data_IF_899481247910
#
_entry.id   IF_899481247910
#
_cell.length_a   1.000
_cell.length_b   1.000
_cell.length_c   1.000
_cell.angle_alpha   90.00
_cell.angle_beta   90.00
_cell.angle_gamma   90.00
#
_symmetry.space_group_name_H-M   'P 1'
#
loop_
_entity.id
_entity.type
_entity.pdbx_description
1 polymer ?
#
# COMPACT_ATOMS: atom_id res chain seq x y z
N UNK A 1 -39.13 14.03 0.70
CA UNK A 1 -38.34 13.78 0.48
C UNK A 1 -37.89 13.29 -1.13
N UNK A 2 -37.17 13.86 -1.74
CA UNK A 2 -36.58 13.39 -3.25
C UNK A 2 -36.22 11.82 -3.20
N UNK A 3 -37.18 11.41 -3.93
CA UNK A 3 -36.72 9.47 -4.01
C UNK A 3 -35.21 9.62 -4.29
N UNK A 4 -34.26 9.13 -3.85
CA UNK A 4 -32.67 9.00 -4.06
C UNK A 4 -33.09 8.16 -5.72
N UNK A 5 -32.32 9.43 -6.59
CA UNK A 5 -32.17 8.72 -7.97
C UNK A 5 -30.80 7.06 -8.27
N UNK A 6 -29.92 7.57 -7.41
CA UNK A 6 -29.50 5.82 -7.04
C UNK A 6 -30.27 4.92 -6.49
N UNK A 7 -30.33 3.77 -7.06
CA UNK A 7 -31.27 2.71 -6.98
C UNK A 7 -30.71 1.10 -6.71
N UNK A 8 -31.07 -0.15 -6.44
CA UNK A 8 -30.30 -0.89 -7.00
C UNK A 8 -30.56 -1.35 -8.61
N UNK A 9 -31.23 -0.84 -9.22
CA UNK A 9 -31.42 -1.00 -10.35
C UNK A 9 -30.57 -0.52 -11.32
N UNK A 10 -30.08 0.69 -10.82
CA UNK A 10 -29.48 1.51 -11.59
C UNK A 10 -27.62 0.92 -10.70
N UNK A 11 -27.82 0.13 -9.81
CA UNK A 11 -26.39 -0.26 -9.66
C UNK A 11 -26.17 -1.24 -10.54
N UNK A 12 -26.98 -2.63 -11.00
CA UNK A 12 -27.10 -3.35 -11.36
C UNK A 12 -26.72 -3.24 -13.06
N UNK A 13 -27.59 -2.17 -13.60
CA UNK A 13 -27.13 -1.32 -14.51
C UNK A 13 -25.52 -0.91 -15.10
N UNK A 14 -25.49 -0.20 -13.88
CA UNK A 14 -23.79 0.22 -13.62
C UNK A 14 -22.77 -1.13 -13.88
N UNK A 15 -23.22 -2.22 -12.82
CA UNK A 15 -22.18 -3.61 -13.29
C UNK A 15 -22.21 -3.92 -14.09
N UNK A 16 -23.81 -4.42 -15.15
CA UNK A 16 -23.88 -4.74 -16.73
C UNK A 16 -22.64 -4.22 -17.26
N UNK A 17 -23.07 -2.76 -17.60
CA UNK A 17 -21.71 -1.90 -18.33
C UNK A 17 -20.41 -2.01 -18.04
N UNK A 18 -20.01 -2.17 -16.63
CA UNK A 18 -18.57 -2.62 -16.26
C UNK A 18 -17.79 -3.55 -17.04
N UNK A 19 -16.58 -2.67 -17.88
CA UNK A 19 -15.83 -3.74 -18.83
C UNK A 19 -14.97 -4.26 -17.94
N UNK A 20 -14.65 -4.18 -16.67
CA UNK A 20 -14.25 -5.44 -15.54
C UNK A 20 -14.69 -5.84 -14.56
N UNK A 21 -16.00 -6.67 -15.15
CA UNK A 21 -17.03 -7.21 -14.39
C UNK A 21 -16.56 -8.27 -13.89
N UNK A 22 -16.39 -9.21 -15.28
CA UNK A 22 -15.23 -10.28 -15.26
C UNK A 22 -13.92 -10.59 -14.57
N UNK A 23 -13.74 -9.53 -13.44
CA UNK A 23 -12.36 -10.12 -12.93
C UNK A 23 -13.12 -10.02 -11.46
N UNK A 24 -14.09 -10.15 -11.33
CA UNK A 24 -14.74 -10.73 -9.90
C UNK A 24 -14.73 -12.05 -9.89
N UNK A 25 -14.95 -12.93 -10.71
CA UNK A 25 -15.14 -14.10 -10.75
C UNK A 25 -14.07 -14.48 -10.65
N UNK A 26 -12.84 -14.00 -10.96
CA UNK A 26 -11.08 -14.57 -10.50
C UNK A 26 -11.03 -14.72 -8.90
N UNK A 27 -11.25 -14.00 -7.93
CA UNK A 27 -11.33 -13.96 -6.48
C UNK A 27 -11.87 -14.97 -5.57
N UNK A 28 -11.23 -15.13 -4.83
CA UNK A 28 -11.79 -16.12 -4.19
C UNK A 28 -12.62 -15.30 -2.63
N UNK A 29 -13.93 -15.35 -2.64
CA UNK A 29 -15.11 -14.59 -2.10
C UNK A 29 -14.92 -15.39 -0.18
N UNK A 30 -14.96 -14.69 0.21
CA UNK A 30 -14.91 -15.26 1.89
C UNK A 30 -16.77 -15.20 2.29
N UNK A 31 -17.49 -16.73 2.97
CA UNK A 31 -18.41 -16.83 3.10
C UNK A 31 -18.80 -17.13 4.43
N UNK A 32 -20.07 -16.75 4.77
CA UNK A 32 -20.50 -16.94 6.68
C UNK A 32 -20.44 -18.67 6.22
N UNK A 33 -20.77 -19.01 7.62
CA UNK A 33 -21.38 -20.49 8.23
C UNK A 33 -22.59 -20.98 7.64
N UNK A 34 -22.99 -20.79 6.76
CA UNK A 34 -24.44 -20.40 5.89
C UNK A 34 -24.07 -20.74 4.20
N UNK A 35 -22.46 -20.24 4.12
CA UNK A 35 -22.50 -20.10 2.68
C UNK A 35 -22.52 -19.26 1.87
N UNK A 36 -23.07 -18.39 2.57
CA UNK A 36 -23.71 -17.19 1.57
C UNK A 36 -22.60 -15.86 1.35
N UNK A 37 -22.16 -15.69 0.30
CA UNK A 37 -21.06 -14.42 0.50
C UNK A 37 -21.10 -12.99 1.32
N UNK A 38 -20.00 -13.19 1.95
CA UNK A 38 -19.84 -11.83 2.63
C UNK A 38 -19.98 -10.71 2.07
N UNK A 39 -20.12 -9.44 2.43
CA UNK A 39 -19.58 -8.24 1.76
C UNK A 39 -18.61 -7.13 1.97
N UNK A 40 -17.04 -8.22 1.03
CA UNK A 40 -15.82 -8.26 1.71
C UNK A 40 -15.76 -6.32 1.28
N UNK A 41 -14.92 -5.38 2.19
CA UNK A 41 -14.95 -4.20 1.82
C UNK A 41 -13.33 -3.68 2.44
N UNK A 42 -12.70 -4.77 2.55
CA UNK A 42 -11.78 -4.83 3.29
C UNK A 42 -10.41 -4.68 2.51
N UNK A 43 -10.28 -4.63 1.36
CA UNK A 43 -9.01 -4.66 0.92
C UNK A 43 -7.85 -3.81 0.94
N UNK A 44 -7.97 -2.80 2.17
CA UNK A 44 -6.94 -1.69 2.11
C UNK A 44 -5.98 -2.54 3.15
N UNK A 45 -6.54 -3.93 3.98
CA UNK A 45 -6.05 -4.17 5.09
C UNK A 45 -5.61 -5.88 4.65
N UNK A 46 -6.64 -6.56 4.25
CA UNK A 46 -5.57 -7.90 3.22
C UNK A 46 -6.70 -8.02 1.94
N UNK A 47 -5.99 -8.18 0.79
CA UNK A 47 -6.65 -8.33 -0.38
C UNK A 47 -7.99 -9.81 -0.77
N UNK A 48 -8.66 -9.99 -1.50
CA UNK A 48 -9.42 -11.01 -1.82
C UNK A 48 -7.99 -11.97 -2.53
N UNK A 49 -7.84 -13.41 -2.32
CA UNK A 49 -7.21 -14.36 -3.15
C UNK A 49 -7.43 -14.13 -4.51
N UNK A 50 -6.43 -14.54 -5.46
CA UNK A 50 -6.48 -14.81 -7.05
C UNK A 50 -7.04 -16.53 -6.73
N UNK A 51 -7.63 -16.69 -7.68
CA UNK A 51 -8.14 -17.82 -7.64
C UNK A 51 -6.56 -19.00 -7.98
N UNK A 52 -5.64 -18.57 -8.95
CA UNK A 52 -5.04 -18.88 -9.54
C UNK A 52 -3.65 -18.76 -8.72
N UNK A 53 -3.79 -18.12 -7.36
CA UNK A 53 -2.62 -18.51 -6.37
C UNK A 53 -2.06 -19.67 -5.87
N UNK A 54 -3.46 -20.43 -5.98
CA UNK A 54 -3.45 -21.89 -5.56
C UNK A 54 -2.42 -22.62 -6.87
N UNK A 55 -2.42 -22.53 -7.95
CA UNK A 55 -1.61 -23.19 -8.87
C UNK A 55 -0.79 -22.62 -8.49
N UNK A 56 -0.43 -21.23 -8.44
CA UNK A 56 1.60 -20.87 -8.75
C UNK A 56 1.93 -21.24 -7.55
N UNK A 57 1.74 -21.78 -6.01
CA UNK A 57 1.76 -22.13 -4.88
C UNK A 57 2.16 -23.66 -4.84
N UNK A 58 1.20 -24.48 -5.48
CA UNK A 58 1.29 -25.94 -5.94
C UNK A 58 2.64 -26.06 -7.14
N UNK A 59 2.83 -25.02 -8.08
CA UNK A 59 3.48 -25.87 -8.84
C UNK A 59 4.74 -25.59 -8.26
N UNK A 60 5.07 -24.75 -7.28
CA UNK A 60 6.67 -24.22 -6.55
C UNK A 60 6.64 -25.41 -5.29
N UNK A 61 5.74 -26.03 -4.98
CA UNK A 61 5.19 -27.00 -4.24
C UNK A 61 6.01 -28.62 -4.55
N UNK A 62 5.22 -29.21 -5.81
CA UNK A 62 5.38 -29.65 -6.76
C UNK A 62 7.38 -29.80 -7.64
N UNK A 63 7.56 -28.54 -7.65
CA UNK A 63 9.22 -28.43 -8.37
C UNK A 63 10.04 -28.72 -6.97
N UNK A 64 9.86 -28.36 -5.89
CA UNK A 64 10.23 -28.46 -4.35
C UNK A 64 10.67 -30.46 -4.03
N UNK A 65 9.43 -30.87 -4.26
CA UNK A 65 9.29 -32.57 -4.03
C UNK A 65 10.28 -32.58 -4.78
N UNK A 66 10.04 -32.64 -6.45
CA UNK A 66 10.92 -33.13 -7.70
C UNK A 66 12.01 -33.03 -8.05
N UNK A 67 12.22 -31.48 -7.64
CA UNK A 67 13.54 -31.02 -7.65
C UNK A 67 14.84 -31.21 -6.38
N UNK A 68 14.29 -30.18 -5.76
CA UNK A 68 14.87 -30.61 -4.37
C UNK A 68 15.93 -29.15 -4.36
N UNK A 69 17.53 -29.23 -3.88
CA UNK A 69 18.22 -27.90 -4.04
C UNK A 69 18.47 -28.01 -5.98
N UNK A 70 17.90 -28.59 -6.95
CA UNK A 70 18.46 -28.67 -8.33
C UNK A 70 17.07 -27.42 -8.61
N UNK A 71 16.42 -27.52 -7.91
CA UNK A 71 15.07 -26.32 -8.40
C UNK A 71 15.34 -24.78 -8.54
N UNK A 72 16.78 -24.65 -7.53
CA UNK A 72 17.43 -23.23 -7.81
C UNK A 72 17.84 -22.62 -9.26
N UNK A 73 17.93 -23.96 -9.85
CA UNK A 73 18.56 -23.99 -11.51
C UNK A 73 17.21 -24.29 -12.61
N UNK A 74 16.72 -25.44 -12.08
CA UNK A 74 15.91 -26.29 -13.05
C UNK A 74 14.24 -26.18 -12.67
N UNK A 75 13.75 -25.59 -11.71
CA UNK A 75 12.20 -25.06 -11.36
C UNK A 75 11.50 -24.67 -12.93
N UNK A 76 10.43 -24.74 -12.89
CA UNK A 76 10.09 -23.86 -13.96
C UNK A 76 10.05 -22.47 -14.29
N UNK A 77 10.48 -21.72 -12.98
CA UNK A 77 10.91 -20.86 -12.56
C UNK A 77 11.81 -20.95 -11.74
N UNK A 78 13.55 -21.34 -12.08
CA UNK A 78 14.66 -21.47 -11.75
C UNK A 78 14.59 -20.31 -10.32
N UNK A 79 15.07 -20.60 -8.53
CA UNK A 79 14.87 -20.01 -7.34
C UNK A 79 15.93 -18.50 -7.48
N UNK A 80 16.62 -19.43 -8.36
CA UNK A 80 18.18 -17.87 -7.96
C UNK A 80 17.53 -16.86 -9.21
N UNK A 81 17.09 -16.63 -10.23
CA UNK A 81 16.77 -15.41 -11.13
C UNK A 81 15.04 -15.52 -11.07
N UNK A 82 14.32 -15.68 -9.85
CA UNK A 82 13.16 -15.35 -9.69
C UNK A 82 12.70 -14.04 -9.52
N UNK A 83 13.83 -13.09 -9.23
CA UNK A 83 12.99 -11.81 -9.81
C UNK A 83 13.22 -11.21 -10.93
N UNK A 84 13.70 -11.91 -12.13
CA UNK A 84 13.84 -11.67 -13.59
C UNK A 84 12.21 -11.71 -14.16
N UNK A 85 11.43 -12.69 -13.39
CA UNK A 85 9.84 -12.79 -13.97
C UNK A 85 8.95 -11.68 -13.04
N UNK A 86 9.70 -11.15 -12.00
CA UNK A 86 8.75 -10.00 -11.21
C UNK A 86 9.17 -8.98 -11.77
N UNK A 87 10.29 -8.35 -11.95
CA UNK A 87 11.02 -7.19 -11.63
C UNK A 87 10.08 -6.11 -13.33
N UNK A 88 10.04 -6.99 -14.35
CA UNK A 88 9.21 -5.91 -15.41
C UNK A 88 7.57 -5.46 -14.85
N UNK A 89 6.70 -6.68 -14.35
CA UNK A 89 5.75 -6.37 -14.18
C UNK A 89 5.44 -5.59 -13.25
N UNK A 90 6.15 -5.38 -12.15
CA UNK A 90 6.52 -4.49 -10.82
C UNK A 90 7.05 -3.35 -11.54
N UNK A 91 7.86 -2.87 -12.17
CA UNK A 91 7.73 -1.71 -12.84
C UNK A 91 7.21 -1.00 -13.82
N UNK A 92 6.32 -2.18 -14.38
CA UNK A 92 5.04 -1.49 -15.23
C UNK A 92 4.10 -0.49 -14.18
N UNK A 93 3.82 -1.52 -13.22
CA UNK A 93 2.76 -1.22 -12.12
C UNK A 93 3.32 0.12 -11.49
N UNK A 94 4.54 0.40 -11.15
CA UNK A 94 5.06 1.44 -10.39
C UNK A 94 5.33 2.75 -11.52
N UNK A 95 5.65 2.18 -12.91
CA UNK A 95 6.09 3.72 -13.67
C UNK A 95 7.69 3.83 -13.33
N UNK A 96 8.34 2.87 -12.76
CA UNK A 96 9.99 2.50 -12.76
C UNK A 96 10.81 1.80 -13.70
N UNK A 97 12.00 1.74 -13.67
CA UNK A 97 12.86 0.59 -14.38
C UNK A 97 12.95 -0.63 -13.52
N UNK A 98 13.12 -1.50 -14.62
CA UNK A 98 12.76 -2.56 -13.66
C UNK A 98 14.47 -2.97 -12.81
N UNK A 99 15.32 -2.48 -13.00
CA UNK A 99 16.63 -2.04 -12.12
C UNK A 99 16.37 -1.36 -10.83
N UNK A 100 15.27 -0.69 -10.81
CA UNK A 100 14.94 0.03 -9.46
C UNK A 100 14.27 -0.38 -8.43
N UNK A 101 13.63 -1.77 -8.97
CA UNK A 101 12.73 -2.25 -8.06
C UNK A 101 13.13 -4.05 -7.68
N UNK A 102 12.75 -4.32 -6.42
CA UNK A 102 12.89 -5.67 -6.03
C UNK A 102 11.80 -6.12 -4.95
N UNK A 103 11.45 -7.62 -5.33
CA UNK A 103 10.70 -7.93 -4.17
C UNK A 103 11.11 -8.64 -2.92
N UNK A 104 11.20 -8.50 -1.82
CA UNK A 104 11.68 -9.01 -1.16
C UNK A 104 11.51 -8.36 0.55
N UNK A 105 11.83 -9.21 2.08
CA UNK A 105 11.11 -9.26 2.78
C UNK A 105 9.93 -8.83 3.30
N UNK A 106 9.64 -8.17 4.22
CA UNK A 106 8.30 -7.36 4.88
C UNK A 106 8.36 -5.53 5.03
N UNK A 107 7.32 -4.93 4.11
CA UNK A 107 7.57 -3.66 4.80
C UNK A 107 8.20 -3.17 5.34
N UNK A 108 8.00 -3.73 7.25
CA UNK A 108 8.57 -2.95 7.95
C UNK A 108 10.14 -3.25 7.46
N UNK A 109 10.52 -4.28 7.47
CA UNK A 109 12.11 -4.83 7.54
C UNK A 109 12.94 -4.38 6.32
N UNK A 110 11.90 -3.81 4.97
CA UNK A 110 12.51 -2.94 3.69
C UNK A 110 12.24 -1.65 4.61
N UNK A 111 11.70 -1.05 5.00
CA UNK A 111 12.01 -0.05 5.64
C UNK A 111 13.26 0.68 6.59
N UNK A 112 13.22 -0.42 7.35
CA UNK A 112 14.67 -0.37 8.74
C UNK A 112 15.52 -0.76 7.35
N UNK A 113 16.34 -1.60 6.17
CA UNK A 113 17.33 -1.69 5.74
C UNK A 113 17.13 -0.33 4.93
N UNK A 114 15.88 0.79 4.39
CA UNK A 114 15.91 2.02 3.50
C UNK A 114 16.04 2.88 4.66
N UNK A 115 16.17 2.92 5.52
CA UNK A 115 16.24 3.82 6.91
C UNK A 115 18.03 3.97 6.89
N UNK A 116 18.27 2.82 7.72
CA UNK A 116 19.93 2.09 7.69
C UNK A 116 20.51 2.77 6.29
N UNK A 117 20.43 2.89 5.45
CA UNK A 117 20.99 3.09 3.94
C UNK A 117 21.02 4.66 3.89
N UNK A 118 19.93 5.23 4.32
CA UNK A 118 19.41 6.57 3.72
C UNK A 118 19.31 7.83 4.75
N UNK A 119 18.78 7.16 6.13
CA UNK A 119 19.51 8.39 6.81
C UNK A 119 20.15 8.19 7.57
N UNK A 120 21.17 9.60 7.39
CA UNK A 120 22.45 9.27 7.62
C UNK A 120 22.66 11.25 8.33
N UNK A 121 22.66 11.25 9.57
CA UNK A 121 22.13 12.39 10.63
C UNK A 121 23.51 12.98 10.63
N UNK A 122 23.87 14.31 10.32
CA UNK A 122 25.33 15.18 9.92
C UNK A 122 25.18 16.75 10.96
N UNK A 123 25.89 16.93 11.33
CA UNK A 123 26.01 17.85 12.67
C UNK A 123 24.54 18.80 12.41
N UNK A 124 24.06 19.84 11.61
CA UNK A 124 22.50 19.97 11.86
C UNK A 124 21.83 19.56 11.46
N UNK A 125 21.89 18.98 10.45
CA UNK A 125 20.87 17.93 9.22
C UNK A 125 20.53 16.50 9.92
N UNK A 126 19.89 16.26 11.13
CA UNK A 126 19.62 15.48 11.47
C UNK A 126 18.30 14.72 12.04
N UNK A 127 17.24 15.67 11.88
CA UNK A 127 15.72 15.34 11.97
C UNK A 127 15.64 14.50 10.77
N UNK A 128 14.19 13.51 11.15
CA UNK A 128 13.20 13.11 10.13
C UNK A 128 11.98 13.40 10.20
N UNK A 129 11.46 14.29 8.85
CA UNK A 129 10.00 14.54 8.73
C UNK A 129 9.00 13.69 8.61
N UNK A 130 8.32 13.38 9.17
CA UNK A 130 6.66 12.38 9.42
C UNK A 130 5.59 13.53 9.12
N UNK A 131 4.56 12.75 9.03
CA UNK A 131 3.65 12.94 9.22
C UNK A 131 3.17 12.14 10.93
N UNK A 132 2.01 13.46 11.51
CA UNK A 132 1.16 13.01 12.63
C UNK A 132 0.18 11.86 12.40
N UNK A 133 0.19 11.11 13.04
CA UNK A 133 -0.31 10.03 12.98
C UNK A 133 0.06 8.75 11.68
N UNK A 134 1.38 8.85 11.08
CA UNK A 134 1.79 8.23 10.84
C UNK A 134 1.09 6.90 11.25
N UNK A 135 1.21 5.33 10.58
CA UNK A 135 1.13 4.21 10.77
C UNK A 135 1.75 3.78 11.60
N UNK A 136 1.60 3.02 12.77
CA UNK A 136 2.22 2.53 14.03
C UNK A 136 4.07 2.00 13.45
N UNK A 137 3.94 1.41 13.16
CA UNK A 137 5.09 0.18 12.21
C UNK A 137 6.30 1.18 12.17
N UNK A 138 5.75 2.83 11.18
CA UNK A 138 6.85 3.89 10.50
C UNK A 138 7.47 4.73 11.76
N UNK A 139 6.50 4.91 12.32
CA UNK A 139 6.88 5.60 13.37
C UNK A 139 7.50 5.12 14.45
N UNK A 140 7.13 3.96 15.15
CA UNK A 140 8.34 2.59 15.69
C UNK A 140 9.89 2.59 14.37
N UNK A 141 9.81 2.25 13.44
CA UNK A 141 11.04 2.00 12.54
C UNK A 141 11.85 3.57 12.85
N UNK A 142 10.91 5.09 12.37
CA UNK A 142 11.80 6.01 12.64
C UNK A 142 12.22 6.37 13.85
N UNK A 143 11.53 6.54 15.26
CA UNK A 143 12.21 6.47 16.60
C UNK A 143 13.20 5.24 16.81
N UNK A 144 12.98 4.30 16.32
CA UNK A 144 14.26 3.25 16.83
C UNK A 144 15.83 3.52 16.07
N UNK A 145 15.39 4.26 14.77
CA UNK A 145 16.82 4.58 14.00
C UNK A 145 17.26 6.27 14.61
N UNK A 146 16.33 6.73 15.44
CA UNK A 146 17.05 7.78 15.87
C UNK A 146 17.88 7.40 16.78
N UNK A 147 16.88 6.56 17.85
CA UNK A 147 17.82 5.95 18.94
C UNK A 147 19.24 5.36 18.45
N UNK A 148 18.59 4.77 17.93
CA UNK A 148 20.35 3.63 17.08
C UNK A 148 21.16 4.37 16.98
N UNK A 149 21.14 6.13 16.10
CA UNK A 149 22.16 7.05 16.19
C UNK A 149 22.46 7.85 17.22
N UNK A 150 21.71 7.45 18.48
CA UNK A 150 22.12 8.29 19.34
C UNK A 150 21.35 9.82 20.31
N UNK A 151 20.33 9.97 18.88
CA UNK A 151 19.03 10.79 18.84
C UNK A 151 17.96 10.99 19.98
N UNK A 152 17.65 12.22 20.56
CA UNK A 152 16.70 12.26 20.69
C UNK A 152 15.05 12.19 20.14
N UNK A 153 14.26 11.38 20.31
CA UNK A 153 12.90 11.46 19.02
C UNK A 153 12.64 12.98 19.22
N UNK A 154 12.27 13.33 20.93
CA UNK A 154 11.67 14.83 20.71
C UNK A 154 12.67 15.71 20.20
N UNK A 155 13.95 15.65 19.47
CA UNK A 155 14.72 16.99 19.55
C UNK A 155 14.42 16.76 18.04
N UNK A 156 14.61 15.29 17.38
CA UNK A 156 14.67 14.62 16.36
C UNK A 156 14.12 14.51 15.35
N UNK A 157 12.37 14.53 15.50
CA UNK A 157 11.52 13.65 15.27
C UNK A 157 10.95 15.41 14.96
N UNK A 158 10.42 15.42 13.43
CA UNK A 158 9.53 16.40 12.84
C UNK A 158 8.06 15.88 12.65
N UNK A 159 6.75 16.29 13.62
CA UNK A 159 5.47 15.39 12.97
C UNK A 159 4.65 16.88 12.57
N UNK A 160 4.13 16.43 11.19
CA UNK A 160 3.19 17.51 10.89
C UNK A 160 1.59 17.06 10.73
N UNK A 161 1.18 17.75 11.62
CA UNK A 161 -0.32 17.28 11.97
C UNK A 161 -1.35 18.54 11.27
N UNK A 162 -2.68 17.65 11.05
CA UNK A 162 -3.68 18.52 10.34
C UNK A 162 -3.94 20.16 10.83
N UNK A 163 -4.27 20.81 10.38
CA UNK A 163 -4.41 22.25 11.42
C UNK A 163 -5.66 21.60 12.06
N UNK A 164 -5.79 22.88 13.29
CA UNK A 164 -6.98 22.66 14.18
C UNK A 164 -8.30 22.57 13.87
N UNK A 165 -8.96 21.42 13.59
CA UNK A 165 -10.16 20.82 13.31
C UNK A 165 -10.44 20.78 12.28
N UNK A 166 -9.31 19.94 11.63
CA UNK A 166 -9.07 19.44 10.23
C UNK A 166 -8.43 18.21 10.43
N UNK A 167 -8.81 16.96 9.95
CA UNK A 167 -8.40 16.20 9.94
C UNK A 167 -7.22 15.39 8.50
N UNK A 168 -7.02 16.49 7.68
CA UNK A 168 -6.34 16.19 6.75
C UNK A 168 -5.34 16.98 6.92
N UNK A 169 -3.94 16.73 6.49
CA UNK A 169 -2.46 17.53 6.09
C UNK A 169 -2.97 17.98 4.75
N UNK A 170 -2.60 19.41 4.71
CA UNK A 170 -2.65 19.87 3.27
C UNK A 170 -0.90 20.15 3.15
N UNK A 171 -1.10 19.93 1.45
CA UNK A 171 0.90 19.10 1.09
C UNK A 171 1.18 20.68 1.23
N UNK A 172 0.26 22.01 1.69
CA UNK A 172 0.98 23.52 1.33
C UNK A 172 2.11 23.28 2.98
N UNK A 173 1.03 22.69 3.89
CA UNK A 173 1.86 22.50 5.41
C UNK A 173 3.25 21.72 5.52
N UNK A 174 3.49 20.83 4.36
CA UNK A 174 4.64 20.54 4.27
C UNK A 174 5.45 21.17 3.66
N UNK A 175 5.48 21.52 2.50
CA UNK A 175 6.32 22.38 1.99
C UNK A 175 6.46 23.36 2.70
N UNK A 176 5.67 23.87 3.72
CA UNK A 176 6.14 25.47 4.44
C UNK A 176 7.09 24.97 5.74
N UNK A 177 6.84 23.64 6.50
CA UNK A 177 7.84 23.25 6.93
C UNK A 177 9.21 22.81 6.42
N UNK A 178 9.34 22.37 5.40
CA UNK A 178 10.12 22.07 4.13
C UNK A 178 10.92 23.21 4.60
N UNK A 179 10.64 24.54 4.05
CA UNK A 179 10.79 25.76 3.86
C UNK A 179 11.60 26.44 4.76
N UNK A 180 11.03 26.37 6.08
CA UNK A 180 11.84 26.55 7.72
C UNK A 180 12.53 26.05 8.06
N UNK A 181 11.94 24.89 8.24
CA UNK A 181 13.45 23.85 8.63
C UNK A 181 13.92 22.49 8.13
N UNK A 182 13.92 22.94 6.88
CA UNK A 182 14.37 21.61 6.02
C UNK A 182 16.38 21.66 5.91
N UNK A 183 16.61 22.50 6.27
CA UNK A 183 18.04 22.49 6.61
C UNK A 183 18.68 21.83 7.93
N UNK A 184 17.67 21.13 8.78
CA UNK A 184 17.34 20.23 9.93
C UNK A 184 17.07 18.72 9.50
N UNK A 185 16.64 18.58 8.21
CA UNK A 185 15.55 17.87 7.97
C UNK A 185 16.88 16.95 7.33
N UNK A 186 17.21 15.55 7.83
CA UNK A 186 17.98 14.52 6.80
C UNK A 186 16.86 13.51 5.81
N UNK A 187 16.52 13.36 5.86
CA UNK A 187 14.83 12.34 5.94
C UNK A 187 13.64 12.94 5.98
N UNK A 188 12.74 12.57 4.93
CA UNK A 188 10.76 12.75 4.87
C UNK A 188 10.74 11.49 4.62
N UNK A 189 10.36 11.25 5.66
CA UNK A 189 8.97 9.58 5.62
C UNK A 189 7.49 9.70 5.08
N UNK A 190 6.93 9.82 4.21
CA UNK A 190 5.38 10.09 4.14
C UNK A 190 4.68 9.18 3.46
N UNK A 191 3.66 8.68 3.48
CA UNK A 191 2.54 7.85 2.83
C UNK A 191 2.37 7.76 1.50
N UNK A 192 2.02 7.21 0.69
CA UNK A 192 1.94 7.89 -0.72
C UNK A 192 0.25 7.96 -0.37
N UNK A 193 -0.48 7.00 0.28
CA UNK A 193 -1.84 7.33 0.76
C UNK A 193 -2.11 7.07 2.44
N UNK A 194 -2.65 7.59 2.69
CA UNK A 194 -2.44 8.07 4.44
C UNK A 194 -3.92 6.82 4.88
N UNK A 195 -3.23 5.89 5.54
CA UNK A 195 -3.93 4.68 5.86
C UNK A 195 -5.57 5.06 6.74
N UNK A 196 -5.47 5.98 7.66
CA UNK A 196 -6.82 5.84 8.33
C UNK A 196 -7.57 6.85 7.85
N UNK A 197 -7.62 8.06 7.22
CA UNK A 197 -8.34 9.02 6.24
C UNK A 197 -8.34 8.39 4.57
N UNK A 198 -7.25 7.65 4.34
CA UNK A 198 -7.62 7.27 2.59
C UNK A 198 -6.60 8.71 2.07
N UNK A 199 -6.96 9.82 2.41
CA UNK A 199 -5.75 11.13 1.97
C UNK A 199 -4.76 10.29 0.73
N UNK A 200 -4.78 10.83 -0.55
CA UNK A 200 -3.60 10.32 -1.27
C UNK A 200 -2.67 11.32 -1.37
N UNK A 201 -2.08 11.73 -1.30
CA UNK A 201 -0.16 12.62 -1.79
C UNK A 201 -0.36 13.00 -3.31
N UNK A 202 -0.23 14.08 -3.40
CA UNK A 202 1.01 14.25 -4.87
C UNK A 202 2.48 13.85 -4.81
N UNK A 203 2.78 12.49 -5.22
CA UNK A 203 4.44 12.63 -4.86
C UNK A 203 5.34 12.69 -5.48
N UNK A 204 5.16 13.73 -6.86
CA UNK A 204 5.93 14.38 -7.24
C UNK A 204 6.80 15.95 -7.22
N UNK A 205 5.16 16.09 -6.36
CA UNK A 205 5.45 17.82 -5.46
C UNK A 205 6.03 17.53 -4.43
N UNK A 206 5.36 16.23 -3.27
CA UNK A 206 6.46 16.17 -1.90
C UNK A 206 8.00 16.01 -2.52
N UNK A 207 8.48 15.01 -3.09
CA UNK A 207 9.72 14.57 -3.95
C UNK A 207 10.47 15.92 -3.85
N UNK A 208 9.59 16.96 -4.78
CA UNK A 208 10.32 18.42 -5.45
C UNK A 208 10.77 19.45 -4.23
N UNK A 209 9.87 19.16 -3.14
CA UNK A 209 9.88 20.21 -1.81
C UNK A 209 10.82 19.67 -1.29
N UNK A 210 10.68 18.14 -0.39
CA UNK A 210 11.86 17.68 -0.14
C UNK A 210 13.63 17.54 -0.89
N UNK A 211 13.71 17.33 -2.08
CA UNK A 211 14.67 17.70 -3.26
C UNK A 211 15.32 19.08 -2.97
N UNK A 212 14.38 20.25 -2.85
CA UNK A 212 14.73 22.02 -2.88
C UNK A 212 15.21 22.20 -1.55
N UNK A 213 14.64 21.62 -0.30
CA UNK A 213 15.07 21.53 0.91
C UNK A 213 16.90 20.64 1.38
N UNK A 214 17.15 19.93 0.05
CA UNK A 214 18.01 18.89 0.40
C UNK A 214 18.39 17.58 1.18
N UNK A 215 16.86 17.55 1.64
CA UNK A 215 16.35 16.28 2.20
C UNK A 215 16.14 15.12 1.05
N UNK A 216 16.52 13.84 2.04
CA UNK A 216 15.93 12.78 1.22
C UNK A 216 14.85 12.51 1.30
N UNK A 217 13.79 11.73 0.39
CA UNK A 217 12.34 11.43 0.59
C UNK A 217 12.59 9.69 0.53
N UNK A 218 11.30 9.14 1.55
CA UNK A 218 10.86 7.89 1.23
C UNK A 218 9.27 7.82 1.34
N UNK A 219 8.89 6.24 0.45
CA UNK A 219 7.56 6.62 0.42
C UNK A 219 7.21 5.38 1.19
N UNK A 220 6.23 4.85 2.34
CA UNK A 220 5.61 4.30 2.14
C UNK A 220 3.98 4.23 1.78
N UNK A 221 4.10 3.04 0.06
CA UNK A 221 3.07 2.96 -0.33
C UNK A 221 2.58 1.75 -0.42
N UNK A 222 2.32 1.16 0.97
CA UNK A 222 1.36 -0.06 1.74
C UNK A 222 -0.31 0.46 1.37
N UNK A 223 -0.64 1.53 0.88
CA UNK A 223 -2.14 2.01 0.22
C UNK A 223 -2.24 2.35 -0.93
N UNK A 224 -0.92 2.54 -1.69
CA UNK A 224 -0.80 3.24 -2.97
C UNK A 224 -0.88 2.03 -3.77
N UNK A 225 -0.06 0.78 -3.52
CA UNK A 225 0.42 0.05 -4.88
C UNK A 225 -0.29 -0.94 -5.35
N UNK A 226 -0.94 -1.05 -6.32
CA UNK A 226 -2.30 -1.31 -6.83
C UNK A 226 -3.71 -0.87 -6.90
N UNK A 227 -3.63 0.13 -5.78
CA UNK A 227 -4.61 1.44 -5.68
C UNK A 227 -4.49 2.48 -6.68
N UNK A 228 -3.79 3.41 -6.51
CA UNK A 228 -3.41 4.65 -7.09
C UNK A 228 -2.42 4.22 -8.37
N UNK A 229 -2.70 4.52 -9.33
CA UNK A 229 -1.39 4.92 -10.34
C UNK A 229 -0.25 5.83 -9.90
N UNK A 230 0.50 4.92 -10.04
CA UNK A 230 1.69 5.62 -9.77
C UNK A 230 2.87 6.28 -11.34
N UNK A 231 3.80 6.65 -10.92
CA UNK A 231 5.03 7.18 -11.83
C UNK A 231 5.89 7.32 -11.03
N UNK A 232 6.91 6.43 -10.27
CA UNK A 232 7.64 6.67 -9.34
C UNK A 232 9.35 7.13 -10.08
N UNK A 233 9.29 6.93 -11.47
CA UNK A 233 9.98 7.64 -12.20
C UNK A 233 10.45 9.22 -12.53
N UNK A 234 8.62 9.88 -12.79
CA UNK A 234 8.80 11.13 -12.89
C UNK A 234 8.71 11.60 -11.58
N UNK A 235 8.63 11.12 -10.52
CA UNK A 235 8.33 11.44 -8.67
C UNK A 235 9.82 11.55 -8.47
N UNK A 236 10.09 10.58 -8.63
CA UNK A 236 11.66 10.61 -8.08
C UNK A 236 12.25 10.58 -6.74
N UNK A 237 11.62 9.93 -5.82
CA UNK A 237 11.91 9.72 -4.42
C UNK A 237 12.97 9.07 -4.62
N UNK A 238 13.86 9.13 -3.81
CA UNK A 238 14.99 8.19 -3.16
C UNK A 238 14.96 6.94 -2.77
N UNK A 239 13.60 6.56 -1.89
CA UNK A 239 13.24 5.06 -2.29
C UNK A 239 11.92 5.02 -2.07
N UNK A 240 10.88 3.75 -2.21
CA UNK A 240 10.42 3.69 -1.57
C UNK A 240 10.04 1.81 -1.32
N UNK A 241 8.99 2.08 -0.09
CA UNK A 241 8.57 0.42 0.18
C UNK A 241 7.18 -0.03 0.50
N UNK A 242 6.35 -1.01 0.03
CA UNK A 242 5.63 -1.70 0.34
C UNK A 242 5.24 -3.15 1.21
N UNK A 243 3.74 -3.51 1.05
CA UNK A 243 3.21 -4.50 1.23
C UNK A 243 2.65 -4.73 0.51
N UNK A 244 2.49 -6.48 -0.22
CA UNK A 244 1.64 -7.21 -1.36
C UNK A 244 0.29 -7.55 -0.96
N UNK A 245 -0.14 -7.93 0.24
CA UNK A 245 -1.11 -8.44 1.03
C UNK A 245 -2.47 -7.61 0.55
N UNK A 246 -2.27 -6.56 0.78
CA UNK A 246 -3.27 -5.26 0.44
C UNK A 246 -4.00 -5.33 -0.73
N UNK A 247 -3.83 -4.33 -1.57
CA UNK A 247 -4.43 -3.87 -2.94
C UNK A 247 -3.54 -4.82 -4.06
N UNK A 248 -2.42 -5.37 -3.60
CA UNK A 248 -1.87 -6.39 -4.36
C UNK A 248 -2.40 -8.00 -4.45
N UNK A 249 -3.29 -8.04 -3.12
CA UNK A 249 -3.88 -9.53 -3.52
C UNK A 249 -3.06 -11.13 -3.09
N UNK A 250 -1.92 -10.50 -2.69
CA UNK A 250 -0.60 -11.79 -2.23
C UNK A 250 -0.74 -12.65 -1.74
N UNK A 251 -1.91 -12.27 -0.81
CA UNK A 251 -2.43 -12.83 0.61
C UNK A 251 -1.09 -12.78 1.80
N UNK A 252 -2.04 -13.41 2.99
CA UNK A 252 -1.26 -13.08 3.95
C UNK A 252 0.24 -13.77 4.37
N UNK A 253 0.88 -13.23 4.57
CA UNK A 253 2.52 -13.06 4.75
C UNK A 253 3.14 -13.08 3.36
N UNK A 254 2.40 -12.82 2.39
CA UNK A 254 3.43 -12.05 1.05
C UNK A 254 4.29 -11.31 1.34
N UNK A 255 5.44 -11.45 0.00
CA UNK A 255 6.60 -10.70 0.17
C UNK A 255 6.46 -9.12 -0.15
N UNK A 256 7.09 -8.04 0.76
CA UNK A 256 7.19 -7.11 0.44
C UNK A 256 7.81 -6.40 -0.68
N UNK A 257 8.02 -5.03 -1.07
CA UNK A 257 8.26 -4.75 -2.30
C UNK A 257 9.43 -3.68 -1.93
N UNK A 258 10.52 -3.15 -2.61
CA UNK A 258 11.38 -1.80 -2.47
C UNK A 258 11.55 -1.71 -3.67
N UNK A 259 11.41 0.29 -3.85
CA UNK A 259 12.20 0.47 -4.85
C UNK A 259 13.13 1.40 -4.28
N UNK A 260 14.42 1.75 -5.41
CA UNK A 260 15.34 2.42 -5.15
C UNK A 260 16.14 3.29 -5.81
N UNK A 261 15.81 4.81 -6.31
CA UNK A 261 16.02 5.56 -7.34
C UNK A 261 17.34 4.99 -8.07
N UNK A 262 18.05 4.97 -9.18
CA UNK A 262 19.01 4.47 -9.90
C UNK A 262 20.38 5.62 -9.51
N UNK A 263 20.03 6.95 -9.44
CA UNK A 263 20.71 7.75 -8.74
C UNK A 263 21.61 7.39 -7.74
N UNK A 264 21.30 6.72 -6.62
CA UNK A 264 22.11 6.13 -5.84
C UNK A 264 22.79 4.20 -5.88
N UNK A 265 23.02 3.65 -7.11
CA UNK A 265 23.48 2.77 -7.20
C UNK A 265 24.44 2.54 -6.68
N UNK A 266 25.14 3.60 -7.68
CA UNK A 266 26.72 3.86 -8.06
C UNK A 266 27.56 5.34 -6.75
N UNK A 267 26.01 5.73 -6.01
CA UNK A 267 26.37 7.05 -5.09
C UNK A 267 27.58 6.76 -4.24
N UNK A 268 28.88 8.10 -4.25
CA UNK A 268 29.75 7.56 -3.32
C UNK A 268 29.47 7.51 -1.86
N UNK A 269 29.88 6.85 -0.70
CA UNK A 269 29.47 6.48 0.07
C UNK A 269 28.00 6.24 0.27
N UNK A 270 27.54 6.07 -0.11
CA UNK A 270 26.19 4.78 -0.14
C UNK A 270 26.53 3.67 0.68
N UNK A 271 26.18 4.09 2.46
CA UNK A 271 26.08 2.62 2.71
C UNK A 271 24.65 1.85 2.28
N UNK A 272 24.90 0.40 2.80
CA UNK A 272 23.83 -0.60 2.45
C UNK A 272 24.32 -1.73 3.68
N UNK A 273 23.37 -2.45 4.09
CA UNK A 273 23.26 -3.90 5.17
C UNK A 273 23.66 -4.67 3.99
N UNK A 274 24.82 -5.37 4.18
CA UNK A 274 25.28 -6.51 3.25
C UNK A 274 25.16 -7.52 3.76
N UNK A 275 24.69 -8.15 2.37
CA UNK A 275 23.90 -9.77 2.57
C UNK A 275 24.34 -10.98 1.19
N UNK A 276 24.43 -12.05 1.40
CA UNK A 276 25.12 -12.83 0.46
C UNK A 276 24.04 -13.06 -1.00
N UNK A 277 22.97 -12.15 -1.00
CA UNK A 277 22.09 -12.07 -1.94
C UNK A 277 21.96 -10.83 -2.46
N UNK A 278 23.08 -9.61 -1.97
CA UNK A 278 23.67 -8.73 -2.25
C UNK A 278 24.54 -8.04 -3.00
N UNK A 279 25.59 -9.73 -3.09
CA UNK A 279 26.81 -9.62 -3.63
C UNK A 279 26.68 -9.71 -5.21
N UNK A 280 27.82 -9.08 -5.91
CA UNK A 280 27.45 -9.90 -7.61
C UNK A 280 27.24 -11.15 -8.34
N UNK A 281 25.97 -11.52 -8.46
CA UNK A 281 25.78 -12.56 -9.06
C UNK A 281 26.59 -13.52 -9.60
N UNK A 282 27.58 -13.09 -10.69
CA UNK A 282 28.71 -14.05 -11.32
C UNK A 282 29.64 -14.05 -10.45
N UNK A 283 29.96 -13.79 -9.05
CA UNK A 283 30.90 -13.62 -8.28
C UNK A 283 30.45 -14.54 -6.66
N UNK A 284 29.16 -14.08 -6.41
CA UNK A 284 28.30 -14.93 -5.48
C UNK A 284 28.86 -16.19 -5.03
N UNK A 285 29.04 -17.23 -5.65
CA UNK A 285 29.58 -19.23 -5.41
C UNK A 285 30.61 -19.14 -5.06
N UNK A 286 31.45 -17.93 -5.16
CA UNK A 286 33.00 -18.21 -5.24
C UNK A 286 33.14 -17.34 -4.21
N UNK A 287 32.29 -17.41 -3.06
CA UNK A 287 32.38 -17.52 -1.93
C UNK A 287 33.88 -16.70 -0.87
N UNK A 288 34.14 -15.29 -1.83
CA UNK A 288 35.01 -14.27 -1.33
C UNK A 288 34.11 -13.95 0.27
N UNK A 289 35.16 -13.29 0.61
CA UNK A 289 35.38 -11.88 1.64
C UNK A 289 34.69 -11.29 1.53
N UNK A 290 35.18 -10.75 0.81
CA UNK A 290 35.01 -9.02 -0.20
C UNK A 290 33.58 -9.17 -0.55
N UNK A 291 32.83 -8.24 -0.10
CA UNK A 291 31.34 -7.70 -0.38
C UNK A 291 31.84 -7.27 -1.74
N UNK A 292 31.24 -7.06 -2.97
CA UNK A 292 30.89 -6.52 -4.28
C UNK A 292 29.75 -6.60 -4.76
N UNK A 293 28.72 -5.32 -4.69
CA UNK A 293 27.65 -5.40 -4.74
C UNK A 293 27.24 -5.29 -6.14
N UNK A 294 25.70 -6.26 -5.98
CA UNK A 294 25.16 -6.50 -7.35
C UNK A 294 24.60 -5.13 -7.75
N UNK A 295 24.20 -5.40 -9.11
CA UNK A 295 23.70 -4.25 -9.79
C UNK A 295 22.71 -4.02 -9.88
N UNK A 296 22.34 -2.57 -9.63
CA UNK A 296 21.06 -1.77 -9.20
C UNK A 296 20.68 -2.00 -8.22
N UNK A 297 19.11 -2.45 -7.86
CA UNK A 297 18.85 -2.39 -6.73
C UNK A 297 19.25 -3.73 -6.07
N UNK A 298 19.70 -5.17 -7.09
CA UNK A 298 20.08 -6.39 -6.53
C UNK A 298 21.03 -6.52 -5.45
N UNK A 299 22.15 -4.96 -5.41
CA UNK A 299 23.52 -5.07 -4.29
C UNK A 299 22.36 -4.57 -2.58
N UNK A 300 21.24 -3.76 -2.74
CA UNK A 300 20.60 -4.16 -1.52
C UNK A 300 20.09 -4.85 -0.86
N UNK A 301 19.75 -6.44 -1.43
CA UNK A 301 19.11 -7.36 -1.16
C UNK A 301 20.57 -8.27 0.10
N UNK A 302 19.70 -8.41 0.83
CA UNK A 302 20.68 -9.48 1.68
C UNK A 302 20.39 -10.96 1.80
N UNK A 303 19.01 -11.54 1.66
CA UNK A 303 19.04 -12.61 1.59
C UNK A 303 18.31 -13.06 0.37
N UNK A 304 18.58 -14.68 0.39
CA UNK A 304 17.70 -14.93 -1.20
C UNK A 304 16.29 -14.82 -1.14
N UNK A 305 15.76 -15.34 -2.34
CA UNK A 305 14.04 -15.34 -2.89
C UNK A 305 13.26 -15.67 -1.51
N UNK A 306 12.05 -15.30 -0.73
CA UNK A 306 10.95 -15.96 -0.47
C UNK A 306 10.08 -16.63 -1.05
N UNK A 307 10.56 -17.76 -1.93
CA UNK A 307 10.02 -18.39 -3.10
C UNK A 307 8.38 -18.08 -2.88
N UNK A 308 8.04 -19.15 -1.87
CA UNK A 308 6.69 -19.30 -1.90
C UNK A 308 5.62 -18.22 -1.31
N UNK A 309 6.29 -17.55 -0.45
CA UNK A 309 5.60 -15.95 -0.02
C UNK A 309 5.71 -15.13 -1.69
N UNK A 310 6.25 -15.45 -2.54
CA UNK A 310 6.32 -14.83 -3.84
C UNK A 310 5.25 -15.26 -4.66
N UNK A 311 5.02 -16.83 -4.71
CA UNK A 311 3.95 -16.83 -5.94
C UNK A 311 2.46 -16.61 -6.15
N UNK A 312 2.28 -16.22 -5.00
CA UNK A 312 0.85 -15.50 -4.88
C UNK A 312 0.47 -14.19 -5.44
N UNK A 313 2.03 -13.50 -5.95
CA UNK A 313 1.83 -12.28 -6.54
C UNK A 313 1.72 -12.02 -7.40
N UNK A 314 2.91 -13.19 -8.17
CA UNK A 314 2.72 -13.20 -9.71
C UNK A 314 1.17 -13.85 -10.33
N UNK A 315 0.61 -14.75 -9.69
CA UNK A 315 -0.99 -14.70 -10.25
C UNK A 315 -1.82 -13.12 -10.08
N UNK A 316 -1.35 -12.52 -9.07
CA UNK A 316 -2.34 -11.13 -9.12
C UNK A 316 -1.50 -9.83 -10.01
N UNK A 317 -0.16 -10.46 -10.58
CA UNK A 317 0.17 -9.30 -11.37
C UNK A 317 -0.25 -9.98 -12.99
N UNK A 318 -0.54 -10.89 -12.90
CA UNK A 318 -1.20 -11.06 -14.54
C UNK A 318 -2.36 -10.88 -14.33
N UNK A 319 -2.95 -10.78 -13.12
CA UNK A 319 -4.77 -10.05 -13.28
C UNK A 319 -4.71 -8.62 -13.29
N UNK A 320 -3.40 -7.59 -12.42
CA UNK A 320 -2.75 -6.13 -12.77
C UNK A 320 -2.74 -5.88 -14.43
N UNK A 321 -1.82 -6.66 -15.00
CA UNK A 321 -1.50 -6.49 -16.16
C UNK A 321 -2.44 -6.85 -16.97
N UNK A 322 -3.74 -7.47 -17.33
CA UNK A 322 -4.38 -7.76 -17.89
C UNK A 322 -5.74 -6.49 -18.27
N UNK A 323 -6.02 -5.90 -16.13
CA UNK A 323 -6.88 -5.38 -16.04
C UNK A 323 -6.28 -3.81 -16.53
N UNK A 324 -4.91 -3.37 -16.19
CA UNK A 324 -4.55 -2.10 -16.67
C UNK A 324 -5.42 -1.40 -15.86
N UNK A 325 -4.19 -0.40 -14.91
CA UNK A 325 -4.06 0.45 -13.79
C UNK A 325 -5.11 1.66 -14.15
N UNK A 326 -5.21 1.97 -15.28
CA UNK A 326 -6.26 2.91 -15.85
C UNK A 326 -7.28 2.89 -15.72
N UNK A 327 -7.89 1.58 -16.10
CA UNK A 327 -9.31 1.01 -15.79
C UNK A 327 -9.61 0.98 -14.97
N UNK A 328 -8.59 0.55 -13.87
CA UNK A 328 -8.92 0.14 -12.33
C UNK A 328 -9.17 1.36 -12.02
N UNK A 329 -8.27 2.40 -12.06
CA UNK A 329 -8.89 3.89 -11.45
C UNK A 329 -10.05 4.31 -11.85
N UNK A 330 -10.05 4.58 -13.27
CA UNK A 330 -11.54 5.09 -13.75
C UNK A 330 -12.66 3.91 -13.22
N UNK A 331 -12.75 2.70 -12.56
CA UNK A 331 -13.97 2.01 -12.09
C UNK A 331 -13.52 2.53 -10.30
N UNK A 332 -12.57 3.10 -9.89
CA UNK A 332 -12.66 2.70 -8.13
C UNK A 332 -13.12 4.40 -8.33
N UNK A 333 -12.71 5.19 -9.02
CA UNK A 333 -13.30 6.03 -9.02
C UNK A 333 -15.04 6.55 -9.50
N UNK A 334 -15.66 5.68 -10.40
CA UNK A 334 -17.08 5.57 -10.42
C UNK A 334 -17.50 4.78 -9.35
N UNK A 335 -17.21 4.02 -8.79
CA UNK A 335 -17.35 3.04 -7.37
C UNK A 335 -17.65 4.04 -5.89
N UNK A 336 -15.98 4.74 -5.98
CA UNK A 336 -16.15 6.16 -4.88
C UNK A 336 -17.47 7.18 -5.49
N UNK A 337 -17.28 7.57 -6.32
CA UNK A 337 -18.41 8.52 -6.67
C UNK A 337 -19.88 8.08 -6.66
N UNK A 338 -20.48 6.83 -6.99
CA UNK A 338 -21.68 6.10 -6.42
C UNK A 338 -21.72 6.16 -5.25
N UNK A 339 -21.06 5.50 -3.99
CA UNK A 339 -20.91 5.50 -2.92
C UNK A 339 -21.39 6.97 -1.77
N UNK A 340 -19.78 7.79 -2.44
CA UNK A 340 -20.58 8.52 -2.05
C UNK A 340 -21.49 9.79 -2.29
N UNK A 341 -22.45 9.10 -3.29
CA UNK A 341 -23.50 9.83 -3.52
C UNK A 341 -24.50 9.50 -2.32
N UNK A 342 -24.62 8.18 -2.29
CA UNK A 342 -25.29 7.41 -1.94
C UNK A 342 -25.86 7.31 -0.47
N UNK A 343 -24.44 8.17 0.55
CA UNK A 343 -24.32 8.36 1.81
C UNK A 343 -24.56 9.68 1.35
N UNK A 344 -24.20 10.75 0.98
CA UNK A 344 -24.65 12.15 0.97
C UNK A 344 -26.45 11.82 0.95
N UNK A 345 -26.68 11.55 0.33
CA UNK A 345 -28.69 11.08 -0.10
C UNK A 345 -29.29 10.41 1.22
N UNK A 346 -28.44 9.67 1.81
CA UNK A 346 -29.27 8.86 2.66
C UNK A 346 -28.84 8.91 4.21
N UNK A 347 -27.71 9.50 3.92
CA UNK A 347 -27.26 9.50 5.69
C UNK A 347 -26.33 10.98 5.35
N UNK A 348 -27.05 12.06 5.22
CA UNK A 348 -26.38 13.14 5.61
C UNK A 348 -25.49 13.45 7.03
N UNK A 349 -26.14 12.37 8.19
CA UNK A 349 -25.14 12.89 9.46
C UNK A 349 -24.18 11.86 9.31
N UNK A 350 -23.69 11.15 8.51
CA UNK A 350 -22.47 10.57 8.52
C UNK A 350 -21.54 11.60 8.29
N UNK A 351 -20.32 11.63 8.88
CA UNK A 351 -19.26 12.42 8.24
C UNK A 351 -18.24 11.47 7.89
N UNK A 352 -18.13 11.88 6.40
CA UNK A 352 -17.02 11.60 5.59
C UNK A 352 -15.33 11.96 5.69
N UNK A 353 -14.55 11.72 6.58
CA UNK A 353 -13.50 11.85 6.59
C UNK A 353 -12.28 12.00 5.54
N UNK A 354 -12.66 11.03 4.53
CA UNK A 354 -12.17 10.84 3.01
C UNK A 354 -11.99 12.32 2.23
N UNK A 355 -10.96 12.55 1.46
CA UNK A 355 -11.02 13.53 0.68
C UNK A 355 -12.37 13.13 -0.25
N UNK A 356 -13.17 14.51 -0.47
CA UNK A 356 -14.51 14.52 -1.99
C UNK A 356 -14.11 14.28 -2.76
N UNK A 357 -12.56 15.11 -3.12
CA UNK A 357 -11.90 15.17 -4.55
C UNK A 357 -11.03 13.76 -4.89
N UNK A 358 -11.71 14.03 -6.17
CA UNK A 358 -11.22 12.28 -6.61
C UNK A 358 -9.56 12.06 -6.80
N UNK A 359 -9.09 13.21 -7.08
CA UNK A 359 -7.41 13.37 -7.21
C UNK A 359 -6.60 12.43 -5.53
N UNK A 360 -7.44 13.54 -4.76
CA UNK A 360 -7.29 13.24 -3.66
C UNK A 360 -7.19 12.03 -2.73
N UNK A 361 -7.68 10.64 -3.22
CA UNK A 361 -8.02 9.74 -2.87
C UNK A 361 -7.89 8.65 -3.83
N UNK A 362 -7.77 7.48 -2.65
CA UNK A 362 -7.95 5.47 -3.84
C UNK A 362 -9.36 5.39 -3.44
N UNK A 363 -9.32 4.02 -3.46
CA UNK A 363 -10.91 2.95 -2.93
C UNK A 363 -11.16 2.97 -1.94
N UNK A 364 -10.15 3.67 -0.61
CA UNK A 364 -10.77 3.57 0.78
C UNK A 364 -12.07 4.76 0.82
N UNK A 365 -12.98 4.49 1.76
CA UNK A 365 -13.73 5.50 2.24
C UNK A 365 -13.25 5.46 3.48
N UNK A 366 -12.94 6.33 4.64
CA UNK A 366 -13.21 6.11 5.98
C UNK A 366 -14.36 6.81 6.48
N UNK A 367 -15.13 6.73 7.45
CA UNK A 367 -16.49 6.92 7.77
C UNK A 367 -16.55 7.07 9.58
N UNK A 368 -17.07 8.24 9.75
CA UNK A 368 -17.29 8.37 11.51
C UNK A 368 -18.96 8.58 11.52
N UNK A 369 -19.03 7.87 12.53
CA UNK A 369 -20.29 8.15 12.80
C UNK A 369 -20.80 8.56 13.95
N UNK A 370 -21.68 9.88 14.27
CA UNK A 370 -22.15 10.47 14.95
C UNK A 370 -22.81 9.98 16.25
N UNK A 371 -22.72 10.61 17.18
CA UNK A 371 -22.89 10.36 18.55
C UNK A 371 -21.59 9.24 19.17
N UNK A 372 -20.42 9.76 18.45
CA UNK A 372 -19.04 9.08 19.73
C UNK A 372 -18.75 7.97 19.43
N UNK A 373 -17.53 7.41 19.68
CA UNK A 373 -16.82 6.37 19.27
C UNK A 373 -17.47 5.40 19.82
N UNK A 374 -18.18 5.34 21.21
CA UNK A 374 -19.11 4.06 21.35
C UNK A 374 -20.74 3.46 20.49
N UNK A 375 -20.74 4.45 20.01
CA UNK A 375 -21.81 4.37 18.98
C UNK A 375 -21.23 4.11 17.56
N UNK A 376 -19.96 4.56 16.97
CA UNK A 376 -19.71 4.07 15.95
C UNK A 376 -18.71 2.43 15.86
N UNK A 377 -18.73 2.28 17.15
CA UNK A 377 -18.36 0.48 17.75
C UNK A 377 -19.53 -0.43 17.46
N UNK A 378 -20.60 -0.01 17.62
CA UNK A 378 -21.95 -0.65 18.25
C UNK A 378 -22.18 -0.73 16.60
N UNK A 379 -22.55 0.62 15.86
CA UNK A 379 -22.53 0.37 14.28
C UNK A 379 -21.81 -0.53 13.63
N UNK A 380 -20.33 -0.66 13.67
CA UNK A 380 -19.35 -1.58 13.73
C UNK A 380 -19.44 -3.11 13.56
N UNK A 381 -19.85 -3.02 14.58
CA UNK A 381 -20.03 -4.60 15.54
C UNK A 381 -21.57 -5.53 14.67
N UNK A 382 -22.50 -4.31 14.54
CA UNK A 382 -23.71 -4.76 13.98
C UNK A 382 -23.24 -4.83 12.35
N UNK A 383 -22.67 -4.08 11.79
CA UNK A 383 -22.37 -4.53 10.32
C UNK A 383 -21.33 -5.87 10.05
N UNK A 384 -20.53 -6.31 10.89
CA UNK A 384 -19.82 -7.97 11.08
C UNK A 384 -20.81 -8.41 11.40
N UNK A 385 -21.97 -8.33 12.08
CA UNK A 385 -23.25 -9.81 12.72
C UNK A 385 -24.13 -9.39 11.33
N UNK A 386 -23.67 -8.40 10.46
CA UNK A 386 -24.96 -8.73 8.99
C UNK A 386 -24.41 -8.99 7.71
N UNK A 387 -23.19 -9.71 7.91
CA UNK A 387 -22.18 -9.89 6.56
C UNK A 387 -21.28 -9.12 6.38
N UNK A 388 -20.73 -7.72 6.19
CA UNK A 388 -20.14 -6.68 5.92
C UNK A 388 -19.02 -6.71 6.74
N UNK A 389 -17.96 -7.46 5.94
CA UNK A 389 -16.33 -6.88 6.42
C UNK A 389 -15.81 -5.74 5.85
N UNK A 390 -15.79 -4.96 7.02
CA UNK A 390 -15.02 -4.17 7.02
C UNK A 390 -13.50 -3.96 8.56
N UNK A 391 -13.35 -2.34 8.32
CA UNK A 391 -12.53 -2.27 9.69
C UNK A 391 -12.53 -1.68 10.13
N UNK A 392 -12.53 -1.85 11.67
CA UNK A 392 -12.26 -0.59 12.75
C UNK A 392 -11.18 0.21 12.95
N UNK A 393 -11.18 1.58 12.82
CA UNK A 393 -10.19 2.57 13.67
C UNK A 393 -10.07 2.89 14.85
N UNK A 394 -9.51 3.40 15.83
CA UNK A 394 -9.44 3.77 16.79
C UNK A 394 -9.07 5.16 16.33
N UNK A 395 -9.77 6.24 17.05
CA UNK A 395 -10.79 6.17 18.02
C UNK A 395 -11.91 5.59 17.36
N UNK A 396 -12.18 6.10 16.22
CA UNK A 396 -13.95 6.31 16.17
C UNK A 396 -13.89 5.85 14.54
N UNK A 397 -12.95 5.56 13.41
CA UNK A 397 -13.14 5.31 12.43
C UNK A 397 -13.39 4.09 11.99
N UNK A 398 -14.71 4.02 11.21
CA UNK A 398 -14.77 2.67 9.97
C UNK A 398 -14.40 2.81 8.71
N UNK A 399 -14.05 1.87 8.20
CA UNK A 399 -12.98 2.04 7.09
C UNK A 399 -14.03 1.31 6.18
N UNK A 400 -14.07 1.52 5.20
CA UNK A 400 -14.39 0.94 3.95
C UNK A 400 -13.72 1.01 2.52
N UNK A 401 -13.02 -0.12 1.67
CA UNK A 401 -12.30 -0.33 0.61
C UNK A 401 -13.25 -0.84 -0.47
N UNK A 402 -13.37 0.45 -1.31
CA UNK A 402 -14.38 -0.64 -2.37
C UNK A 402 -13.31 -1.27 -4.30
N UNK A 403 -13.16 -2.11 -4.01
CA UNK A 403 -11.88 -2.09 -4.66
C UNK A 403 -12.19 -2.78 -5.85
N UNK A 404 -11.77 -2.01 -7.30
CA UNK A 404 -12.21 -2.40 -8.62
C UNK A 404 -12.38 -3.26 -9.18
N UNK A 405 -11.63 -4.55 -8.71
CA UNK A 405 -11.04 -5.42 -9.10
C UNK A 405 -12.20 -6.75 -8.69
N UNK A 406 -12.69 -6.58 -7.93
CA UNK A 406 -13.67 -7.35 -7.13
C UNK A 406 -15.18 -7.06 -6.60
N UNK A 407 -15.13 -5.29 -6.47
CA UNK A 407 -16.86 -5.50 -5.81
C UNK A 407 -17.04 -4.62 -7.09
N UNK A 408 -18.49 -4.63 -6.67
CA UNK A 408 -19.62 -3.81 -7.95
C UNK A 408 -20.26 -2.79 -7.38
N UNK A 409 -20.78 -2.43 -8.12
CA UNK A 409 -21.51 -0.81 -7.81
C UNK A 409 -22.83 -1.30 -6.70
N UNK A 410 -23.68 -2.88 -6.94
CA UNK A 410 -24.51 -3.32 -6.06
C UNK A 410 -23.71 -3.28 -4.57
N UNK A 411 -22.77 -4.31 -4.45
CA UNK A 411 -21.88 -4.22 -3.45
C UNK A 411 -22.03 -2.92 -2.69
N UNK A 412 -21.54 -1.96 -3.16
CA UNK A 412 -21.99 -0.32 -2.88
C UNK A 412 -23.04 0.00 -2.39
N UNK A 413 -23.86 -0.29 -3.52
CA UNK A 413 -25.75 0.00 -2.80
C UNK A 413 -25.78 -0.54 -1.26
N UNK A 414 -25.98 -2.20 -1.77
CA UNK A 414 -26.01 -3.04 -0.25
C UNK A 414 -25.09 -2.69 0.85
N UNK A 415 -24.07 -2.17 0.78
CA UNK A 415 -22.84 -1.72 2.11
C UNK A 415 -24.47 -0.32 2.49
N UNK A 416 -24.67 0.56 1.70
CA UNK A 416 -25.37 1.60 2.10
C UNK A 416 -26.93 1.07 3.02
N UNK A 417 -27.38 0.28 2.02
CA UNK A 417 -28.79 -0.04 3.24
C UNK A 417 -28.25 -1.20 4.55
N UNK A 418 -27.33 -1.75 4.94
CA UNK A 418 -26.50 -2.26 6.13
C UNK A 418 -26.22 -1.55 7.14
N UNK A 419 -25.53 -0.37 6.27
CA UNK A 419 -24.71 0.89 7.48
C UNK A 419 -26.62 1.73 7.52
N UNK A 420 -27.45 1.90 6.85
CA UNK A 420 -28.41 2.72 7.13
C UNK A 420 -29.19 1.72 8.37
N UNK A 421 -29.40 0.69 8.35
CA UNK A 421 -30.22 -0.52 8.73
C UNK A 421 -29.39 -0.67 10.81
N UNK A 422 -28.06 -0.30 10.63
CA UNK A 422 -27.05 -0.37 11.71
C UNK A 422 -27.32 0.97 12.43
N UNK A 423 -27.01 2.01 11.68
CA UNK A 423 -27.45 3.42 12.46
C UNK A 423 -29.11 3.47 13.29
N UNK A 424 -30.25 3.20 12.78
CA UNK A 424 -30.99 3.20 12.85
C UNK A 424 -31.50 2.31 14.60
N UNK A 425 -30.52 0.76 14.61
CA UNK A 425 -31.00 0.18 16.06
C UNK A 425 -29.73 0.34 16.67
N UNK A 426 -28.65 1.36 16.28
CA UNK A 426 -27.53 1.61 17.47
C UNK A 426 -27.86 3.05 17.65
N UNK A 427 -29.05 3.72 17.64
CA UNK A 427 -29.55 5.52 17.82
C UNK A 427 -28.83 5.36 19.22
#
# INVERSE_FOLDING_TARGET
>A
MSASRLTLEHARTSDAADPLRGFRSRFGRPHDERGEPLLYLCGHSLGLMPLTARDEIAQELDDWERLGVLGHHSARRAWIPYQDELRPRMAELLGCRDDEVVMMNSLTVNLHLMLASFYRPVSRRRCILIESGAFSSDRYAVMSQLQWHGLEPKECLIEIAPESGEELIPEEAIERVLAERGAEVALVLWPGVQYLTGQAFDLPRLAAAARHAGALIGFDLAHSVGNMPLALRDSEPDFAVWCSYKYLNAGPGAIGGCYINSRHFTAPGRKRLAGWWGNEMTTRFDMSHDFQAGQGISGFQVSNQSVLSTAPLIASLAIFREAGMARLRAKSLALNAFLGQLLAERMPQLHLVTPQESAGRGAQLSLRVDGGAARGRRVFQWLAQHQVVCDWREPDIIRVSHVPLYNSFEDGFRFVERLQQALQENE
#
